data_IF_105605544029
#
_entry.id   IF_105605544029
#
_cell.length_a   1.000
_cell.length_b   1.000
_cell.length_c   1.000
_cell.angle_alpha   90.00
_cell.angle_beta   90.00
_cell.angle_gamma   90.00
#
_symmetry.space_group_name_H-M   'P 1'
#
loop_
_entity.id
_entity.type
_entity.pdbx_description
1 polymer ?
#
# COMPACT_ATOMS: atom_id res chain seq x y z
N UNK A 1 -11.71 20.70 7.46
CA UNK A 1 -10.38 20.79 7.34
C UNK A 1 -10.23 19.05 6.89
N UNK A 2 -9.22 19.25 6.00
CA UNK A 2 -9.70 17.65 4.74
C UNK A 2 -7.81 17.73 5.05
N UNK A 3 -7.68 15.97 5.02
CA UNK A 3 -6.21 15.43 5.43
C UNK A 3 -6.38 14.82 3.64
N UNK A 4 -5.72 14.61 2.66
CA UNK A 4 -5.35 13.59 0.98
C UNK A 4 -4.00 13.15 1.97
N UNK A 5 -3.83 11.67 1.03
CA UNK A 5 -2.84 10.86 1.00
C UNK A 5 -1.21 11.70 0.63
N UNK A 6 -0.86 11.15 1.37
CA UNK A 6 1.02 11.45 1.24
C UNK A 6 1.39 10.81 0.33
N UNK A 7 2.75 11.15 -0.23
CA UNK A 7 3.45 10.36 -0.96
C UNK A 7 4.62 11.58 -1.26
N UNK A 8 5.85 10.93 -1.24
CA UNK A 8 7.39 11.80 -1.59
C UNK A 8 8.25 10.91 -2.25
N UNK A 9 9.30 11.61 -3.08
CA UNK A 9 10.45 10.74 -3.57
C UNK A 9 11.06 11.45 -2.61
N UNK A 10 12.35 10.55 -2.24
CA UNK A 10 13.55 10.50 -1.71
C UNK A 10 14.99 10.09 -3.07
N UNK A 11 15.59 11.71 -3.84
CA UNK A 11 16.68 11.00 -4.48
C UNK A 11 17.97 10.30 -3.69
N UNK A 12 18.42 9.52 -3.96
CA UNK A 12 19.27 9.23 -3.45
C UNK A 12 20.64 10.11 -3.67
N UNK A 13 21.46 10.47 -2.60
CA UNK A 13 23.20 10.99 -2.90
C UNK A 13 23.81 10.68 -3.93
N UNK A 14 24.28 11.96 -4.52
CA UNK A 14 25.08 11.30 -5.56
C UNK A 14 26.49 10.02 -5.20
N UNK A 15 26.45 10.36 -3.73
CA UNK A 15 27.90 9.87 -3.54
C UNK A 15 27.11 7.69 -2.80
N UNK A 16 25.52 7.86 -3.10
CA UNK A 16 25.03 6.26 -2.74
C UNK A 16 25.76 5.64 -3.92
N UNK A 17 26.41 4.15 -3.84
CA UNK A 17 26.29 3.15 -4.51
C UNK A 17 24.82 1.89 -4.45
N UNK A 18 24.74 2.41 -5.91
CA UNK A 18 23.78 2.14 -6.54
C UNK A 18 23.67 0.39 -6.57
N UNK A 19 25.28 -0.21 -7.02
CA UNK A 19 25.47 -1.55 -6.63
C UNK A 19 24.97 -2.25 -5.63
N UNK A 20 24.89 -1.73 -4.69
CA UNK A 20 23.84 -1.78 -3.18
C UNK A 20 22.40 -2.12 -3.30
N UNK A 21 22.03 -1.88 -4.05
CA UNK A 21 20.24 -1.94 -4.34
C UNK A 21 20.17 -3.19 -4.98
N UNK A 22 18.88 -4.04 -4.69
CA UNK A 22 18.32 -5.06 -5.25
C UNK A 22 16.88 -4.85 -5.82
N UNK A 23 16.39 -5.38 -6.37
CA UNK A 23 15.26 -4.95 -7.35
C UNK A 23 14.23 -5.92 -7.12
N UNK A 24 14.66 -7.04 -6.11
CA UNK A 24 13.91 -8.36 -5.14
C UNK A 24 13.79 -7.78 -3.97
N UNK A 25 12.46 -7.76 -3.12
CA UNK A 25 11.61 -7.40 -1.81
C UNK A 25 12.13 -9.04 -1.05
N UNK A 26 13.07 -8.61 -0.33
CA UNK A 26 13.21 -9.45 0.55
C UNK A 26 12.11 -10.25 1.33
N UNK A 27 12.06 -11.71 1.31
CA UNK A 27 11.04 -13.12 1.85
C UNK A 27 9.73 -12.90 0.55
N UNK A 28 9.75 -12.29 0.15
CA UNK A 28 9.22 -12.04 -1.48
C UNK A 28 8.99 -12.21 -2.85
N UNK A 29 10.63 -11.84 -3.08
CA UNK A 29 11.66 -12.21 -4.58
C UNK A 29 10.92 -10.67 -5.26
N UNK A 30 11.18 -11.20 -6.72
CA UNK A 30 10.84 -10.73 -7.85
C UNK A 30 9.33 -9.88 -7.66
N UNK A 31 9.32 -8.97 -8.31
CA UNK A 31 8.15 -8.24 -8.43
C UNK A 31 7.48 -7.84 -10.09
N UNK A 32 6.12 -8.00 -10.21
CA UNK A 32 5.67 -7.29 -11.57
C UNK A 32 5.69 -5.97 -11.67
N UNK A 33 5.25 -5.62 -12.94
CA UNK A 33 4.92 -4.08 -12.99
C UNK A 33 3.65 -3.70 -12.07
N UNK A 34 3.76 -2.26 -11.55
CA UNK A 34 2.86 -1.55 -11.16
C UNK A 34 1.27 -1.58 -11.74
N UNK A 35 0.54 -2.08 -10.79
CA UNK A 35 -0.74 -2.55 -11.26
C UNK A 35 -1.92 -1.57 -11.01
N UNK A 36 -1.93 -0.50 -12.20
CA UNK A 36 -2.60 0.41 -12.27
C UNK A 36 -3.95 -0.08 -12.29
N UNK A 37 -4.18 1.11 -11.66
CA UNK A 37 -6.15 0.84 -10.98
C UNK A 37 -6.70 1.34 -12.18
N UNK A 38 -7.74 0.73 -12.75
CA UNK A 38 -7.95 1.00 -13.63
C UNK A 38 -10.16 1.16 -13.12
N UNK A 39 -10.77 2.07 -13.16
CA UNK A 39 -11.98 2.60 -12.39
C UNK A 39 -13.37 1.99 -13.38
N UNK A 40 -12.63 1.12 -14.78
CA UNK A 40 -14.31 0.42 -15.43
C UNK A 40 -13.37 -1.03 -15.52
N UNK A 41 -12.55 -1.22 -14.57
CA UNK A 41 -12.51 -2.60 -14.52
C UNK A 41 -13.54 -3.48 -13.26
N UNK A 42 -14.33 -4.48 -13.02
CA UNK A 42 -14.95 -5.37 -12.08
C UNK A 42 -14.26 -4.92 -10.58
N UNK A 43 -15.65 -4.56 -10.05
CA UNK A 43 -14.87 -4.48 -8.19
C UNK A 43 -13.66 -5.22 -7.86
N UNK A 44 -14.28 -6.82 -8.18
CA UNK A 44 -13.10 -7.35 -7.83
C UNK A 44 -12.05 -8.03 -8.84
N UNK A 45 -12.00 -7.23 -9.53
CA UNK A 45 -10.43 -6.99 -9.65
C UNK A 45 -9.04 -6.21 -9.17
N UNK A 46 -9.84 -5.73 -7.67
CA UNK A 46 -9.32 -4.86 -6.81
C UNK A 46 -9.62 -5.42 -5.09
N UNK A 47 -10.63 -5.00 -5.04
CA UNK A 47 -11.62 -5.31 -3.93
C UNK A 47 -11.53 -6.60 -3.46
N UNK A 48 -11.39 -7.21 -2.25
CA UNK A 48 -11.16 -8.66 -2.21
C UNK A 48 -9.83 -9.36 -2.18
N UNK A 49 -9.37 -8.20 -3.07
CA UNK A 49 -7.57 -9.32 -3.00
C UNK A 49 -6.69 -9.21 -2.41
N UNK A 50 -6.32 -10.73 -1.90
CA UNK A 50 -5.07 -10.44 -0.99
C UNK A 50 -3.77 -9.30 -1.68
N UNK A 51 -3.20 -9.09 -0.41
CA UNK A 51 -2.42 -7.67 -0.24
C UNK A 51 -0.92 -8.68 0.32
N UNK A 52 0.15 -8.54 0.19
CA UNK A 52 1.35 -7.80 1.00
C UNK A 52 2.48 -6.76 0.82
N UNK A 53 2.76 -7.07 2.12
CA UNK A 53 3.89 -5.99 2.47
C UNK A 53 4.76 -5.99 3.12
N UNK A 54 5.96 -5.67 3.29
CA UNK A 54 6.94 -6.18 4.69
C UNK A 54 7.44 -4.71 4.99
N UNK A 55 7.24 -4.28 5.68
CA UNK A 55 7.75 -3.46 6.97
C UNK A 55 8.45 -3.50 7.71
N UNK A 56 9.25 -2.31 8.08
CA UNK A 56 10.52 -2.45 9.00
C UNK A 56 10.13 -2.59 10.59
N UNK A 57 9.08 -2.61 11.20
CA UNK A 57 8.46 -3.13 12.41
C UNK A 57 7.89 -4.27 12.18
N UNK A 58 6.58 -4.12 11.18
CA UNK A 58 5.66 -5.75 11.48
C UNK A 58 6.24 -6.29 10.96
N UNK A 59 7.60 -6.11 9.68
CA UNK A 59 7.78 -7.79 8.81
C UNK A 59 6.85 -8.08 7.88
N UNK A 60 7.29 -9.09 6.88
CA UNK A 60 5.60 -9.47 6.22
C UNK A 60 4.40 -9.62 6.58
N UNK A 61 3.42 -8.77 6.40
CA UNK A 61 1.49 -9.03 6.67
C UNK A 61 0.85 -9.10 5.72
N UNK A 62 0.14 -10.02 5.67
CA UNK A 62 -1.19 -10.13 4.71
C UNK A 62 -2.19 -9.59 4.96
N UNK A 63 -3.48 -9.11 4.08
CA UNK A 63 -3.93 -8.22 4.58
C UNK A 63 -4.92 -8.28 3.12
N UNK A 64 -6.75 -8.23 2.79
CA UNK A 64 -7.25 -7.56 2.24
C UNK A 64 -7.53 -6.38 1.73
N UNK A 65 -7.99 -6.13 0.63
CA UNK A 65 -8.37 -4.80 -0.12
C UNK A 65 -9.71 -4.76 0.50
N UNK A 66 -10.06 -4.41 1.37
CA UNK A 66 -11.52 -3.88 1.33
C UNK A 66 -12.52 -2.51 0.93
N UNK A 67 -11.40 -1.40 0.70
CA UNK A 67 -11.83 -0.53 -0.29
C UNK A 67 -11.04 0.32 -0.98
N UNK A 68 -11.66 1.09 -2.10
CA UNK A 68 -10.82 2.02 -2.98
C UNK A 68 -11.51 3.15 -3.06
N UNK A 69 -10.42 4.25 -3.05
CA UNK A 69 -11.11 5.84 -3.16
C UNK A 69 -12.09 5.97 -2.25
N UNK A 70 -11.73 5.69 -0.74
CA UNK A 70 -12.41 5.91 0.53
C UNK A 70 -12.37 7.41 0.98
N UNK A 71 -13.35 8.34 1.21
CA UNK A 71 -13.35 9.33 1.99
C UNK A 71 -14.31 8.67 3.32
N UNK A 72 -13.70 9.16 4.25
CA UNK A 72 -14.48 9.45 5.91
C UNK A 72 -13.81 10.49 6.83
N UNK A 73 -14.73 10.60 7.71
CA UNK A 73 -14.93 11.85 8.72
C UNK A 73 -14.00 11.32 10.16
N UNK A 74 -13.14 11.49 10.91
CA UNK A 74 -13.06 11.42 12.23
C UNK A 74 -14.02 11.88 13.08
N UNK A 75 -14.20 11.62 14.25
CA UNK A 75 -14.67 12.27 15.64
C UNK A 75 -14.61 13.37 15.56
N UNK A 76 -13.47 14.24 15.66
CA UNK A 76 -13.29 16.12 15.35
C UNK A 76 -13.94 16.62 14.26
N UNK A 77 -14.39 15.56 12.96
CA UNK A 77 -15.12 16.43 11.89
C UNK A 77 -14.09 16.40 10.56
N UNK A 78 -12.70 16.26 10.67
CA UNK A 78 -11.63 16.07 9.51
C UNK A 78 -11.78 15.08 8.83
N UNK A 79 -12.34 15.73 7.71
CA UNK A 79 -12.32 14.22 6.42
C UNK A 79 -11.18 13.63 5.87
N UNK A 80 -10.89 12.69 5.84
CA UNK A 80 -9.35 11.81 5.16
C UNK A 80 -9.96 11.31 4.26
N UNK A 81 -9.07 11.28 3.24
CA UNK A 81 -9.21 10.50 1.61
C UNK A 81 -7.96 9.70 1.32
N UNK A 82 -8.64 8.56 1.59
CA UNK A 82 -7.25 7.34 1.38
C UNK A 82 -7.91 6.77 -0.44
N UNK A 83 -6.87 6.04 -0.68
CA UNK A 83 -7.03 5.50 -2.07
C UNK A 83 -7.48 4.14 -1.85
N UNK A 84 -6.48 3.81 -0.99
CA UNK A 84 -6.79 2.16 -0.11
C UNK A 84 -6.99 2.48 1.52
N UNK A 85 -7.41 0.85 1.59
CA UNK A 85 -8.37 0.45 2.49
C UNK A 85 -7.96 -0.75 2.80
N UNK A 86 -6.86 -1.07 3.57
CA UNK A 86 -6.69 -2.55 3.70
C UNK A 86 -6.56 -3.50 5.19
N UNK A 87 -7.02 -4.58 5.32
CA UNK A 87 -7.49 -5.03 6.72
C UNK A 87 -6.53 -6.26 6.55
N UNK A 88 -6.40 -6.06 7.96
CA UNK A 88 -4.74 -7.53 8.14
C UNK A 88 -5.53 -8.71 8.55
N UNK A 89 -5.14 -10.38 8.10
CA UNK A 89 -5.51 -11.30 8.08
C UNK A 89 -5.17 -11.80 9.61
N UNK A 90 -6.04 -12.96 10.00
CA UNK A 90 -5.76 -13.27 11.50
C UNK A 90 -5.66 -12.58 12.24
N UNK A 91 -7.06 -11.36 12.27
CA UNK A 91 -6.77 -10.86 13.72
C UNK A 91 -5.39 -9.95 13.75
N UNK A 92 -4.29 -10.07 12.73
CA UNK A 92 -3.41 -8.97 13.55
C UNK A 92 -3.74 -7.55 12.40
N UNK A 93 -3.27 -6.71 12.74
CA UNK A 93 -2.94 -5.39 12.05
C UNK A 93 -1.80 -5.42 10.74
N UNK A 94 -2.43 -4.99 9.45
CA UNK A 94 -1.70 -4.93 8.41
C UNK A 94 -0.23 -3.88 8.63
N UNK A 95 -0.53 -3.39 9.10
CA UNK A 95 0.83 -2.11 10.14
C UNK A 95 0.87 -1.97 11.34
N UNK A 96 2.03 -1.85 11.41
CA UNK A 96 2.54 -0.77 12.66
C UNK A 96 3.39 0.26 12.74
N UNK A 97 3.50 1.25 13.08
CA UNK A 97 3.92 2.46 13.64
C UNK A 97 5.60 2.16 12.80
N UNK A 98 6.06 2.63 12.11
CA UNK A 98 7.33 2.43 11.56
C UNK A 98 7.29 1.91 10.34
N UNK A 99 6.01 1.00 9.61
CA UNK A 99 5.90 1.52 8.46
C UNK A 99 5.33 1.54 7.12
N UNK A 100 5.79 2.95 7.96
CA UNK A 100 5.16 4.34 6.72
C UNK A 100 6.13 3.90 5.25
N UNK A 101 5.63 4.38 4.33
CA UNK A 101 6.46 3.97 3.16
C UNK A 101 6.63 2.73 2.04
N UNK A 102 5.98 1.45 3.28
CA UNK A 102 6.37 0.12 2.75
C UNK A 102 4.88 0.60 1.19
N UNK A 103 5.41 -0.54 0.55
CA UNK A 103 4.81 -1.01 -0.59
C UNK A 103 4.18 -1.80 -0.44
N UNK A 104 2.17 -2.13 -0.53
CA UNK A 104 1.82 -2.29 -0.67
C UNK A 104 1.35 -3.55 -1.66
N UNK A 105 1.51 -4.79 -2.29
CA UNK A 105 1.62 -5.69 -3.03
C UNK A 105 0.73 -6.66 -3.38
N UNK A 106 0.01 -6.51 -4.63
CA UNK A 106 -1.69 -7.19 -4.72
C UNK A 106 -0.54 -8.75 -4.84
N UNK A 107 -0.98 -9.64 -4.55
CA UNK A 107 -0.93 -10.86 -4.72
C UNK A 107 -1.46 -11.68 -6.14
N UNK A 108 -0.64 -12.27 -6.93
CA UNK A 108 -1.39 -12.77 -8.32
C UNK A 108 -2.10 -14.19 -7.82
N UNK A 109 -3.04 -14.31 -8.71
CA UNK A 109 -3.54 -15.52 -8.83
C UNK A 109 -2.54 -16.77 -9.14
N UNK A 110 -2.19 -17.55 -8.28
CA UNK A 110 -1.30 -18.49 -8.37
C UNK A 110 0.83 -18.28 -8.67
N UNK A 111 0.82 -18.37 -9.90
CA UNK A 111 2.41 -18.47 -10.43
C UNK A 111 3.20 -17.00 -11.12
N UNK A 112 1.55 -15.78 -10.74
CA UNK A 112 2.21 -14.07 -11.27
C UNK A 112 3.20 -14.01 -10.18
N UNK A 113 3.72 -12.94 -10.52
CA UNK A 113 4.95 -11.84 -9.72
C UNK A 113 3.46 -11.53 -8.87
N UNK A 114 3.88 -10.73 -8.16
CA UNK A 114 2.92 -10.10 -7.04
C UNK A 114 3.52 -8.38 -7.70
N UNK A 115 2.12 -7.61 -7.69
CA UNK A 115 2.37 -6.64 -8.08
C UNK A 115 2.22 -5.07 -7.24
N UNK A 116 2.83 -4.43 -6.91
CA UNK A 116 2.63 -3.21 -6.40
C UNK A 116 1.55 -2.48 -6.68
N UNK A 117 0.67 -1.99 -5.47
CA UNK A 117 -0.27 -1.62 -6.25
C UNK A 117 -0.72 0.06 -5.54
N UNK A 118 0.31 0.44 -3.97
CA UNK A 118 0.13 1.44 -3.23
C UNK A 118 1.81 1.38 -2.18
N UNK A 119 1.58 2.55 -1.65
CA UNK A 119 2.71 2.69 -0.34
C UNK A 119 1.74 3.23 0.65
N UNK A 120 1.89 2.57 1.91
CA UNK A 120 1.41 2.83 3.21
C UNK A 120 1.71 4.36 3.82
N UNK A 121 0.39 4.91 3.81
CA UNK A 121 1.39 6.59 4.52
C UNK A 121 0.42 6.69 5.46
N UNK A 122 -0.59 5.62 6.34
CA UNK A 122 -0.51 6.06 7.77
C UNK A 122 -1.57 4.70 7.90
N UNK A 123 -1.50 4.15 8.97
CA UNK A 123 -2.08 3.30 10.06
C UNK A 123 -3.25 3.78 11.14
N UNK A 124 -4.41 4.11 10.61
CA UNK A 124 -5.60 4.80 11.45
C UNK A 124 -5.69 4.17 12.18
N UNK A 125 -5.52 3.50 13.15
CA UNK A 125 -5.71 2.88 14.57
C UNK A 125 -7.26 3.58 14.80
N UNK A 126 -8.67 3.08 13.90
CA UNK A 126 -9.64 3.25 14.49
C UNK A 126 -10.18 4.90 14.60
N UNK A 127 -9.19 6.13 14.27
CA UNK A 127 -9.82 7.21 14.21
C UNK A 127 -10.70 7.80 13.12
N UNK A 128 -12.10 7.86 14.34
CA UNK A 128 -13.33 8.31 13.61
C UNK A 128 -14.44 7.43 13.66
N UNK A 129 -15.48 8.18 12.50
CA UNK A 129 -16.74 7.12 12.86
C UNK A 129 -16.72 6.24 11.75
N UNK A 130 -15.85 5.59 11.06
CA UNK A 130 -15.46 4.52 10.30
C UNK A 130 -15.15 3.72 11.29
N UNK A 131 -15.79 2.70 11.81
CA UNK A 131 -16.02 1.34 11.95
C UNK A 131 -16.41 0.15 11.30
N UNK A 132 -15.01 -0.56 10.93
CA UNK A 132 -15.10 -1.65 10.18
C UNK A 132 -15.34 -3.21 11.04
N UNK A 133 -16.52 -3.59 11.08
CA UNK A 133 -16.76 -5.16 11.88
C UNK A 133 -17.13 -5.91 11.53
N UNK A 134 -15.90 -7.02 11.77
CA UNK A 134 -16.49 -8.78 11.72
C UNK A 134 -16.89 -9.15 12.20
N UNK A 135 -17.99 -9.30 12.94
CA UNK A 135 -18.57 -9.72 13.74
C UNK A 135 -18.82 -10.06 14.87
N UNK A 136 -17.08 -9.87 15.76
CA UNK A 136 -16.60 -10.05 16.76
C UNK A 136 -15.99 -9.09 17.48
N UNK A 137 -15.91 -7.39 16.62
CA UNK A 137 -15.23 -6.55 17.21
C UNK A 137 -14.67 -5.28 16.19
N UNK A 138 -14.34 -4.12 15.95
CA UNK A 138 -13.77 -3.36 15.23
C UNK A 138 -12.36 -3.78 14.83
N UNK A 139 -12.17 -3.84 13.43
CA UNK A 139 -10.99 -4.08 12.95
C UNK A 139 -10.04 -2.74 12.09
N UNK A 140 -8.91 -3.28 12.92
CA UNK A 140 -7.62 -2.11 12.39
C UNK A 140 -7.60 -2.52 10.88
N UNK A 141 -7.04 -0.89 10.42
CA UNK A 141 -7.08 -1.05 9.02
C UNK A 141 -6.22 0.02 8.60
N UNK A 142 -5.46 -0.29 7.44
CA UNK A 142 -4.20 0.58 7.02
C UNK A 142 -4.60 1.34 5.66
N UNK A 143 -4.35 3.01 5.78
CA UNK A 143 -4.73 3.59 4.65
C UNK A 143 -3.51 3.32 3.56
N UNK A 144 -3.58 3.40 2.01
CA UNK A 144 -2.69 3.12 1.18
C UNK A 144 -2.82 4.54 -0.14
N UNK A 145 -2.14 4.81 -0.63
CA UNK A 145 -1.77 5.50 -1.59
C UNK A 145 -1.75 5.03 -3.26
N UNK A 146 -2.77 5.39 -3.98
CA UNK A 146 -2.51 5.00 -5.19
C UNK A 146 -1.12 4.95 -6.03
N UNK A 147 -0.20 3.73 -6.10
CA UNK A 147 0.88 4.15 -6.44
C UNK A 147 1.49 4.24 -8.06
N UNK A 148 0.46 3.76 -8.71
CA UNK A 148 0.16 4.39 -10.23
C UNK A 148 -0.07 5.78 -10.07
N UNK A 149 -1.14 6.32 -9.88
CA UNK A 149 -1.27 7.79 -9.36
C UNK A 149 -0.31 8.74 -8.89
N UNK A 150 0.64 8.32 -8.24
CA UNK A 150 1.43 8.71 -7.33
C UNK A 150 2.94 8.84 -8.14
N UNK A 151 3.18 7.65 -8.95
CA UNK A 151 4.18 7.87 -10.17
C UNK A 151 3.76 8.79 -11.20
N UNK A 152 3.30 8.82 -11.25
CA UNK A 152 2.47 10.03 -12.86
C UNK A 152 2.69 11.48 -12.07
N UNK A 153 2.24 11.48 -10.81
CA UNK A 153 2.35 12.91 -10.48
C UNK A 153 3.74 13.31 -9.94
N UNK A 154 4.44 12.42 -9.99
CA UNK A 154 5.88 12.85 -9.40
C UNK A 154 6.67 12.74 -10.62
N UNK A 155 6.12 11.67 -12.05
CA UNK A 155 6.89 11.85 -13.36
C UNK A 155 8.16 10.96 -12.87
N UNK A 156 7.56 9.63 -12.10
CA UNK A 156 8.58 8.62 -11.91
C UNK A 156 8.36 7.41 -12.50
N UNK A 157 9.47 6.20 -12.25
CA UNK A 157 9.07 5.15 -12.89
C UNK A 157 9.41 3.97 -11.76
N UNK A 158 8.77 2.93 -11.32
CA UNK A 158 9.40 1.50 -10.22
C UNK A 158 10.04 1.14 -11.40
N UNK A 159 11.52 0.78 -10.72
CA UNK A 159 12.48 -0.13 -11.26
C UNK A 159 12.05 -1.23 -10.37
N UNK A 160 11.90 -2.21 -11.76
CA UNK A 160 11.49 -3.60 -11.09
C UNK A 160 12.51 -4.74 -11.66
N UNK A 161 13.84 -4.27 -12.41
CA UNK A 161 14.65 -5.35 -13.23
C UNK A 161 16.17 -4.19 -12.65
N UNK A 162 17.60 -5.34 -12.72
CA UNK A 162 18.56 -4.72 -12.60
C UNK A 162 19.09 -4.03 -13.94
N UNK A 163 18.38 -3.97 -15.00
CA UNK A 163 19.28 -3.27 -16.11
C UNK A 163 18.30 -2.43 -15.99
N UNK A 164 17.53 -1.61 -15.27
CA UNK A 164 16.98 -0.57 -15.02
C UNK A 164 17.48 -0.04 -13.69
N UNK A 165 18.64 -0.34 -12.81
CA UNK A 165 19.16 0.50 -12.08
C UNK A 165 20.37 1.09 -12.91
N UNK A 166 20.73 0.80 -14.41
CA UNK A 166 22.16 0.84 -15.03
C UNK A 166 21.95 2.31 -16.40
#
# INVERSE_FOLDING_TARGET
TFVRADGAFVPFADSFDVSSVTTSIKGIGEIGDVKVVDLQSPINSLIGKKVIKIGRSSGLTTGTVMAYALEYNDEKGICFLTDFLVVGENHQTFDLEGDSGSLILLTGDGVEKPRPIGIIWGGTANRGRLKLKNGQGPQNWTSGVDLGRLLDLLELDLVTSDEGLQ
#
